data_IF_431821128133
#
_entry.id   IF_431821128133
#
_cell.length_a   1.000
_cell.length_b   1.000
_cell.length_c   1.000
_cell.angle_alpha   90.00
_cell.angle_beta   90.00
_cell.angle_gamma   90.00
#
_symmetry.space_group_name_H-M   'P 1'
#
loop_
_entity.id
_entity.type
_entity.pdbx_description
1 polymer ?
#
# COMPACT_ATOMS: atom_id res chain seq x y z
N UNK A 1 97.56 -65.14 8.43
CA UNK A 1 96.93 -64.83 6.93
C UNK A 1 96.17 -64.41 7.23
N UNK A 2 95.93 -63.09 6.72
CA UNK A 2 95.35 -61.88 5.32
C UNK A 2 93.87 -62.51 5.28
N UNK A 3 93.00 -61.58 4.64
CA UNK A 3 92.80 -60.21 4.69
C UNK A 3 91.12 -59.82 4.47
N UNK A 4 90.94 -58.76 5.05
CA UNK A 4 89.61 -58.11 4.44
C UNK A 4 88.32 -58.45 4.33
N UNK A 5 87.49 -57.19 4.80
CA UNK A 5 85.90 -57.17 3.62
C UNK A 5 84.86 -57.06 5.11
N UNK A 6 84.13 -55.89 5.23
CA UNK A 6 83.57 -54.46 4.60
C UNK A 6 83.07 -54.26 5.52
N UNK A 7 82.79 -52.87 6.11
CA UNK A 7 82.23 -52.03 6.90
C UNK A 7 80.55 -51.83 5.94
N UNK A 8 79.72 -52.69 7.28
CA UNK A 8 78.38 -51.74 6.62
C UNK A 8 77.26 -51.18 6.76
N UNK A 9 77.71 -49.61 7.10
CA UNK A 9 77.17 -48.23 6.81
C UNK A 9 76.03 -48.08 6.49
N UNK A 10 74.57 -48.57 6.82
CA UNK A 10 73.09 -48.16 6.17
C UNK A 10 73.01 -46.55 6.53
N UNK A 11 73.31 -46.22 5.59
CA UNK A 11 72.98 -44.79 5.24
C UNK A 11 71.47 -44.75 4.11
N UNK A 12 70.86 -44.32 5.04
CA UNK A 12 69.36 -44.38 4.58
C UNK A 12 68.75 -42.98 4.51
N UNK A 13 69.40 -42.90 2.80
CA UNK A 13 69.06 -41.40 1.97
C UNK A 13 67.74 -41.41 2.18
N UNK A 14 67.15 -40.53 3.10
CA UNK A 14 65.82 -39.81 3.11
C UNK A 14 65.41 -39.20 1.62
N UNK A 15 64.99 -39.32 0.58
CA UNK A 15 64.81 -38.78 -0.20
C UNK A 15 63.56 -37.91 0.01
N UNK A 16 64.07 -36.84 0.77
CA UNK A 16 62.87 -35.66 0.82
C UNK A 16 62.48 -35.15 -0.84
N UNK A 17 61.36 -35.44 -1.65
CA UNK A 17 60.66 -35.26 -2.43
C UNK A 17 60.36 -33.93 -1.92
N UNK A 18 60.56 -32.94 -3.00
CA UNK A 18 59.85 -31.27 -3.15
C UNK A 18 58.48 -31.38 -2.97
N UNK A 19 57.96 -31.08 -1.94
CA UNK A 19 55.91 -31.35 -1.92
C UNK A 19 56.22 -29.85 -3.39
N UNK A 20 55.12 -30.85 -4.12
CA UNK A 20 54.60 -29.71 -5.33
C UNK A 20 54.02 -29.36 -5.09
N UNK A 21 53.96 -27.87 -4.96
CA UNK A 21 53.42 -27.05 -4.26
C UNK A 21 51.76 -27.26 -4.86
N UNK A 22 50.97 -27.28 -4.13
CA UNK A 22 49.40 -27.25 -4.64
C UNK A 22 49.05 -26.24 -5.44
N UNK A 23 48.77 -26.06 -6.48
CA UNK A 23 48.49 -24.62 -6.61
C UNK A 23 47.09 -24.85 -7.13
N UNK A 24 46.10 -24.77 -5.96
CA UNK A 24 45.06 -23.96 -5.94
C UNK A 24 44.50 -23.50 -6.89
N UNK A 25 44.06 -23.76 -8.16
CA UNK A 25 43.64 -23.29 -8.88
C UNK A 25 42.15 -22.70 -8.87
N UNK A 26 42.20 -21.35 -8.94
CA UNK A 26 41.01 -20.80 -8.19
C UNK A 26 40.24 -21.06 -9.66
N UNK A 27 39.04 -21.74 -9.35
CA UNK A 27 38.02 -21.59 -10.31
C UNK A 27 37.30 -20.60 -10.32
N UNK A 28 37.84 -19.72 -11.65
CA UNK A 28 37.19 -18.53 -11.49
C UNK A 28 35.98 -19.12 -11.50
N UNK A 29 34.53 -18.54 -10.47
CA UNK A 29 33.19 -18.97 -10.56
C UNK A 29 32.83 -17.93 -11.50
N UNK A 30 32.02 -18.59 -12.46
CA UNK A 30 31.28 -18.09 -13.80
C UNK A 30 30.50 -17.21 -13.28
N UNK A 31 30.50 -15.98 -12.90
CA UNK A 31 29.53 -15.09 -12.36
C UNK A 31 28.39 -15.00 -13.00
N UNK A 32 28.36 -15.28 -14.31
CA UNK A 32 26.91 -15.09 -15.56
C UNK A 32 26.33 -16.62 -15.72
N UNK A 33 26.81 -17.38 -15.22
CA UNK A 33 25.90 -18.70 -15.47
C UNK A 33 25.42 -19.66 -14.04
N UNK A 34 26.68 -18.77 -12.95
CA UNK A 34 25.66 -19.35 -11.61
C UNK A 34 24.18 -18.52 -11.27
N UNK A 35 22.99 -19.17 -10.97
CA UNK A 35 22.16 -18.31 -10.30
C UNK A 35 21.96 -19.66 -8.80
N UNK A 36 21.20 -18.99 -7.91
CA UNK A 36 20.51 -19.87 -7.29
C UNK A 36 19.20 -19.68 -7.83
N UNK A 37 18.59 -20.34 -7.36
CA UNK A 37 17.00 -20.72 -7.76
C UNK A 37 15.91 -19.29 -7.54
N UNK A 38 16.34 -18.97 -6.15
CA UNK A 38 15.81 -17.60 -5.58
C UNK A 38 16.27 -16.49 -6.73
N UNK A 39 17.52 -16.65 -6.92
CA UNK A 39 18.31 -15.37 -7.97
C UNK A 39 17.27 -15.50 -9.42
N UNK A 40 17.50 -17.21 -9.87
CA UNK A 40 16.46 -17.59 -11.31
C UNK A 40 14.98 -16.99 -11.32
N UNK A 41 14.32 -17.24 -10.18
CA UNK A 41 13.01 -16.54 -10.02
C UNK A 41 13.02 -14.54 -9.81
N UNK A 42 13.74 -14.36 -9.16
CA UNK A 42 14.00 -12.82 -9.25
C UNK A 42 13.88 -12.21 -10.60
N UNK A 43 15.08 -12.68 -11.05
CA UNK A 43 15.43 -12.44 -12.51
C UNK A 43 14.57 -12.49 -13.59
N UNK A 44 13.70 -13.84 -13.60
CA UNK A 44 12.87 -14.17 -14.45
C UNK A 44 11.66 -13.11 -14.02
N UNK A 45 10.99 -13.03 -13.11
CA UNK A 45 9.55 -12.14 -12.75
C UNK A 45 10.68 -11.02 -13.19
N UNK A 46 11.29 -10.03 -13.06
CA UNK A 46 11.48 -8.82 -13.28
C UNK A 46 11.91 -8.54 -14.82
N UNK A 47 12.43 -9.33 -15.72
CA UNK A 47 12.23 -9.24 -16.50
C UNK A 47 10.97 -9.21 -17.23
N UNK A 48 9.97 -9.83 -17.14
CA UNK A 48 8.70 -10.14 -17.48
C UNK A 48 7.64 -9.21 -17.17
N UNK A 49 8.00 -8.79 -16.14
CA UNK A 49 7.31 -7.65 -15.54
C UNK A 49 8.01 -5.97 -16.03
N UNK A 50 9.22 -5.45 -15.97
CA UNK A 50 9.46 -4.49 -16.36
C UNK A 50 8.62 -3.78 -17.36
N UNK A 51 8.58 -4.42 -18.54
CA UNK A 51 7.84 -3.86 -19.64
C UNK A 51 6.19 -3.58 -19.49
N UNK A 52 5.76 -3.96 -17.93
CA UNK A 52 4.80 -2.94 -17.86
C UNK A 52 4.78 -2.40 -16.83
N UNK A 53 5.93 -1.69 -16.35
CA UNK A 53 6.01 -0.79 -15.12
C UNK A 53 6.21 0.19 -16.11
N UNK A 54 5.57 1.93 -16.05
CA UNK A 54 5.93 2.97 -16.21
C UNK A 54 5.97 4.16 -15.36
N UNK A 55 6.71 4.82 -15.84
CA UNK A 55 7.07 6.31 -14.51
C UNK A 55 6.05 6.82 -15.09
N UNK A 56 5.45 7.31 -13.94
CA UNK A 56 4.07 8.77 -14.12
C UNK A 56 4.60 9.81 -13.72
N UNK A 57 4.61 11.34 -14.87
CA UNK A 57 4.86 12.43 -14.38
C UNK A 57 4.02 13.21 -14.50
N UNK A 58 4.04 14.09 -12.99
CA UNK A 58 2.25 15.46 -12.94
C UNK A 58 3.06 16.55 -13.24
N UNK A 59 2.61 17.59 -13.49
CA UNK A 59 3.16 18.81 -13.77
C UNK A 59 1.89 19.88 -14.17
N UNK A 60 2.29 20.80 -13.33
CA UNK A 60 1.35 22.19 -13.56
C UNK A 60 2.13 23.44 -13.99
N UNK A 61 0.96 23.65 -14.49
CA UNK A 61 1.15 25.21 -16.01
C UNK A 61 1.36 26.25 -15.00
N UNK A 62 2.65 26.73 -14.51
CA UNK A 62 2.58 27.97 -14.07
C UNK A 62 3.11 29.33 -14.69
N UNK A 63 2.08 30.28 -14.81
CA UNK A 63 2.48 31.61 -15.51
C UNK A 63 3.29 31.81 -14.66
N UNK A 64 4.65 32.41 -15.47
CA UNK A 64 5.24 33.65 -14.99
C UNK A 64 5.08 34.46 -14.64
N UNK A 65 5.76 35.46 -13.49
CA UNK A 65 4.78 37.02 -13.01
C UNK A 65 5.18 37.73 -13.92
N UNK A 66 6.52 37.72 -14.51
CA UNK A 66 7.32 38.91 -15.54
C UNK A 66 7.49 38.54 -16.69
N UNK A 67 7.06 37.47 -17.18
CA UNK A 67 7.04 37.23 -18.60
C UNK A 67 5.92 36.81 -19.10
N UNK A 68 5.03 36.54 -17.95
CA UNK A 68 3.43 36.16 -18.12
C UNK A 68 3.48 35.00 -19.31
N UNK A 69 4.61 34.31 -19.54
CA UNK A 69 4.63 33.02 -20.46
C UNK A 69 4.44 31.89 -19.39
N UNK A 70 4.00 30.93 -19.86
CA UNK A 70 3.15 29.19 -18.99
C UNK A 70 4.28 28.95 -19.16
N UNK A 71 5.05 28.03 -18.18
CA UNK A 71 6.03 27.28 -17.96
C UNK A 71 5.67 25.96 -17.92
N UNK A 72 5.96 24.71 -18.14
CA UNK A 72 5.22 23.42 -17.29
C UNK A 72 6.51 22.58 -16.26
N UNK A 73 6.03 23.02 -15.11
CA UNK A 73 6.82 22.75 -14.19
C UNK A 73 6.55 21.24 -13.11
N UNK A 74 7.61 20.00 -12.91
CA UNK A 74 7.41 19.01 -12.72
C UNK A 74 6.95 19.23 -11.04
N UNK A 75 5.90 18.78 -10.80
CA UNK A 75 5.23 18.33 -9.43
C UNK A 75 4.88 17.43 -8.61
N UNK A 76 5.23 16.24 -9.63
CA UNK A 76 5.04 15.01 -8.87
C UNK A 76 5.83 13.99 -9.78
N UNK A 77 6.08 12.91 -8.95
CA UNK A 77 6.74 12.00 -10.23
C UNK A 77 6.58 10.38 -9.16
N UNK A 78 6.19 9.71 -9.75
CA UNK A 78 5.86 8.08 -9.30
C UNK A 78 6.23 7.26 -10.44
N UNK A 79 5.92 6.09 -10.18
CA UNK A 79 5.24 4.46 -11.02
C UNK A 79 3.92 4.60 -11.06
N UNK A 80 3.54 3.64 -12.11
CA UNK A 80 2.51 2.97 -12.35
C UNK A 80 2.55 1.48 -12.77
N UNK A 81 1.70 1.18 -13.57
CA UNK A 81 1.75 -0.04 -14.12
C UNK A 81 0.41 -0.05 -15.24
N UNK A 82 0.61 -1.01 -16.33
CA UNK A 82 -0.15 -1.10 -16.85
C UNK A 82 -1.04 -1.98 -16.85
N UNK A 83 -2.45 -1.85 -17.19
CA UNK A 83 -3.54 -2.47 -16.55
C UNK A 83 -4.43 -3.68 -17.19
N UNK A 84 -4.43 -2.61 -18.85
CA UNK A 84 -5.03 -2.97 -19.89
C UNK A 84 -4.33 -2.47 -20.82
N UNK A 85 -3.55 -3.13 -21.73
CA UNK A 85 -2.85 -2.83 -22.59
C UNK A 85 -3.87 -2.93 -24.05
N UNK A 86 -4.64 -3.09 -24.33
CA UNK A 86 -5.45 -2.91 -25.66
C UNK A 86 -6.40 -1.30 -25.41
N UNK A 87 -6.96 -0.83 -24.24
CA UNK A 87 -7.11 0.63 -23.80
C UNK A 87 -6.37 1.20 -23.82
N UNK A 88 -4.85 1.23 -23.52
CA UNK A 88 -3.74 1.99 -22.84
C UNK A 88 -4.12 2.55 -21.41
N UNK A 89 -4.69 1.64 -20.89
CA UNK A 89 -5.02 1.82 -19.16
C UNK A 89 -4.01 1.30 -18.44
N UNK A 90 -3.41 2.14 -17.58
CA UNK A 90 -2.69 2.38 -16.28
C UNK A 90 -2.82 2.84 -14.84
N UNK A 91 -2.68 1.63 -14.29
CA UNK A 91 -2.90 2.21 -12.53
C UNK A 91 -1.56 2.75 -11.95
N UNK A 92 -2.25 3.51 -11.05
CA UNK A 92 -0.75 4.35 -10.22
C UNK A 92 -1.63 4.82 -8.60
N UNK A 93 -1.37 5.55 -8.12
CA UNK A 93 -1.14 6.46 -6.90
C UNK A 93 -2.48 7.66 -7.30
N UNK A 94 -3.40 8.01 -6.19
CA UNK A 94 -3.77 8.95 -6.63
C UNK A 94 -3.23 10.17 -5.95
N UNK A 95 -1.98 10.15 -4.82
CA UNK A 95 -1.04 11.43 -4.63
C UNK A 95 -0.30 11.89 -5.36
N UNK A 96 0.44 10.40 -6.74
CA UNK A 96 1.04 10.77 -7.77
C UNK A 96 0.48 11.86 -8.70
N UNK A 97 -0.83 12.11 -8.92
CA UNK A 97 -1.54 12.48 -10.31
C UNK A 97 -2.46 13.70 -9.62
N UNK A 98 -2.58 13.72 -8.47
CA UNK A 98 -3.45 14.62 -7.52
C UNK A 98 -2.66 16.25 -7.89
N UNK A 99 -3.91 16.67 -8.14
CA UNK A 99 -3.22 18.63 -8.74
C UNK A 99 -2.50 18.87 -9.74
N UNK A 100 -2.52 18.25 -10.90
CA UNK A 100 -1.57 18.04 -11.77
C UNK A 100 -2.50 19.12 -13.25
N UNK A 101 -1.60 19.79 -13.68
CA UNK A 101 -2.48 19.80 -14.59
C UNK A 101 -2.39 19.37 -16.19
N UNK A 102 -1.01 18.56 -16.08
CA UNK A 102 -0.49 17.47 -17.37
C UNK A 102 0.36 16.39 -16.84
N UNK A 103 -0.28 15.16 -17.35
CA UNK A 103 0.32 13.51 -17.20
C UNK A 103 0.81 13.30 -17.86
N UNK A 104 2.67 12.96 -17.52
CA UNK A 104 2.71 12.01 -18.65
C UNK A 104 3.50 10.68 -18.74
N UNK A 105 3.10 9.77 -19.35
CA UNK A 105 3.45 8.17 -18.93
C UNK A 105 4.83 8.42 -19.79
N UNK A 106 5.64 7.57 -18.88
CA UNK A 106 7.09 7.11 -19.63
C UNK A 106 7.13 5.20 -19.79
N UNK A 107 7.41 5.27 -20.60
CA UNK A 107 7.48 3.76 -20.89
C UNK A 107 8.70 3.14 -20.78
N UNK A 108 9.18 1.89 -20.36
CA UNK A 108 10.12 1.07 -20.04
C UNK A 108 11.15 1.44 -21.43
N UNK A 109 10.73 1.61 -22.73
CA UNK A 109 11.83 2.03 -23.68
C UNK A 109 11.63 3.54 -23.88
N UNK A 110 11.63 4.60 -22.49
CA UNK A 110 11.49 5.44 -22.66
C UNK A 110 11.20 6.62 -23.26
N UNK A 111 9.67 5.84 -24.38
CA UNK A 111 8.72 6.84 -24.54
C UNK A 111 7.84 7.26 -23.77
N UNK A 112 7.52 8.27 -24.23
CA UNK A 112 6.88 9.34 -23.28
C UNK A 112 5.40 9.50 -23.92
N UNK A 113 4.48 9.54 -23.21
CA UNK A 113 2.97 9.91 -23.66
C UNK A 113 2.27 10.98 -22.82
N UNK A 114 1.15 11.40 -23.30
CA UNK A 114 0.16 11.97 -23.21
C UNK A 114 -0.96 11.09 -22.38
N UNK A 115 -1.16 11.40 -20.86
CA UNK A 115 -2.04 10.62 -19.85
C UNK A 115 -3.17 11.91 -20.03
N UNK A 116 -4.50 11.14 -19.74
CA UNK A 116 -5.71 11.42 -19.05
C UNK A 116 -6.62 10.79 -18.08
N UNK A 117 -7.26 11.49 -16.88
CA UNK A 117 -7.19 10.85 -15.84
C UNK A 117 -9.21 9.98 -16.51
N UNK A 118 -8.75 8.49 -16.21
CA UNK A 118 -10.25 7.77 -16.50
C UNK A 118 -11.03 8.19 -15.39
N UNK A 119 -10.12 7.51 -14.02
CA UNK A 119 -10.76 7.76 -12.51
C UNK A 119 -10.02 8.10 -11.71
N UNK A 120 -10.81 8.75 -10.41
CA UNK A 120 -9.92 8.54 -9.11
C UNK A 120 -10.76 8.01 -8.18
N UNK A 121 -9.66 7.73 -6.96
CA UNK A 121 -10.25 6.90 -5.80
C UNK A 121 -8.89 7.36 -4.67
N UNK A 122 -9.89 8.94 -4.24
CA UNK A 122 -8.70 9.03 -2.85
C UNK A 122 -9.14 8.86 -1.64
N UNK A 123 -10.13 7.90 -1.57
CA UNK A 123 -10.09 7.49 -0.19
C UNK A 123 -9.10 6.06 -0.27
N UNK A 124 -8.86 5.62 -1.35
CA UNK A 124 -7.87 4.25 -1.60
C UNK A 124 -6.94 4.64 -1.95
N UNK A 125 -6.33 6.11 -2.18
CA UNK A 125 -4.96 6.24 -3.12
C UNK A 125 -4.84 5.56 -4.54
N UNK A 126 -6.24 5.22 -5.27
CA UNK A 126 -5.85 4.89 -6.43
C UNK A 126 -6.24 6.01 -7.60
N UNK A 127 -5.21 5.67 -8.77
CA UNK A 127 -5.99 6.68 -10.06
C UNK A 127 -6.40 5.39 -11.32
N UNK A 128 -6.55 5.59 -12.02
CA UNK A 128 -6.80 4.84 -13.36
C UNK A 128 -6.16 6.22 -14.37
N UNK A 129 -5.24 5.67 -15.19
CA UNK A 129 -5.09 7.13 -16.36
C UNK A 129 -5.42 5.77 -17.73
N UNK A 130 -5.22 7.05 -18.73
CA UNK A 130 -5.09 6.26 -20.00
C UNK A 130 -4.26 7.12 -20.94
N UNK A 131 -3.27 6.22 -21.40
CA UNK A 131 -2.62 6.51 -22.59
C UNK A 131 -3.33 7.05 -23.83
N UNK A 132 -3.04 8.21 -24.11
CA UNK A 132 -3.51 9.09 -25.51
C UNK A 132 -2.61 8.49 -26.60
N UNK A 133 -3.43 7.73 -27.72
CA UNK A 133 -2.76 7.06 -28.59
C UNK A 133 -1.25 6.11 -28.28
N UNK A 134 -2.16 4.99 -27.68
CA UNK A 134 -1.21 3.77 -26.81
C UNK A 134 -0.42 3.14 -27.96
N UNK A 135 0.80 2.49 -27.74
CA UNK A 135 1.19 1.74 -28.88
C UNK A 135 0.83 0.27 -28.49
N UNK A 136 1.38 -0.36 -29.41
CA UNK A 136 0.54 -1.75 -30.18
C UNK A 136 1.42 -2.69 -29.16
N UNK A 137 2.49 -2.33 -28.43
CA UNK A 137 3.02 -3.32 -27.88
C UNK A 137 3.08 -3.12 -26.29
N UNK A 138 2.09 -2.42 -25.99
CA UNK A 138 2.03 -2.58 -24.33
C UNK A 138 2.15 -4.42 -23.59
N UNK A 139 2.94 -4.28 -22.36
CA UNK A 139 2.40 -6.01 -21.44
C UNK A 139 1.69 -5.06 -20.23
N UNK A 140 0.83 -6.56 -20.13
CA UNK A 140 -0.16 -6.12 -19.34
C UNK A 140 0.36 -6.64 -18.03
N UNK A 141 0.24 -6.49 -16.58
CA UNK A 141 0.68 -7.36 -15.80
C UNK A 141 -0.40 -7.75 -15.02
N UNK A 142 0.16 -9.60 -15.37
CA UNK A 142 -0.80 -10.14 -14.68
C UNK A 142 -1.60 -10.68 -13.05
N UNK A 143 -2.80 -10.49 -12.93
CA UNK A 143 -3.35 -9.85 -11.51
C UNK A 143 -3.74 -11.46 -10.46
N UNK A 144 -2.97 -11.15 -9.59
CA UNK A 144 -3.06 -12.48 -8.77
C UNK A 144 -4.34 -12.06 -7.93
N UNK A 145 -3.98 -12.83 -6.56
CA UNK A 145 -4.93 -13.11 -5.72
C UNK A 145 -4.08 -12.70 -4.13
N UNK A 146 -4.53 -11.50 -3.01
CA UNK A 146 -4.26 -10.85 -2.06
C UNK A 146 -4.44 -11.65 -1.02
N UNK A 147 -5.83 -12.38 -0.77
CA UNK A 147 -6.33 -13.00 -0.19
C UNK A 147 -5.36 -14.63 0.13
N UNK A 148 -4.63 -14.88 -0.56
CA UNK A 148 -3.74 -15.99 -0.47
C UNK A 148 -2.31 -15.97 -0.07
N UNK A 149 -1.89 -14.42 0.29
CA UNK A 149 -0.66 -13.90 0.91
C UNK A 149 -0.90 -14.04 2.01
N UNK A 150 0.66 -14.74 2.41
CA UNK A 150 0.70 -15.28 4.22
C UNK A 150 1.84 -14.38 4.35
N UNK A 151 2.23 -14.01 5.89
CA UNK A 151 3.53 -13.36 5.95
C UNK A 151 4.38 -14.53 5.86
N UNK A 152 5.89 -14.17 5.96
CA UNK A 152 6.76 -14.35 5.15
C UNK A 152 7.04 -14.75 4.17
N UNK A 153 5.94 -14.69 2.95
CA UNK A 153 6.40 -14.97 1.48
C UNK A 153 6.65 -13.84 0.82
N UNK A 154 7.69 -14.40 -0.26
CA UNK A 154 9.03 -13.18 -1.05
C UNK A 154 7.53 -12.26 -1.74
N UNK A 155 8.03 -11.02 -1.89
CA UNK A 155 7.56 -10.08 -2.45
C UNK A 155 8.28 -9.02 -3.55
N UNK A 156 7.88 -8.65 -4.73
CA UNK A 156 8.96 -7.90 -5.19
C UNK A 156 8.13 -6.74 -5.31
N UNK A 157 8.92 -5.99 -5.29
CA UNK A 157 8.17 -3.92 -5.34
C UNK A 157 9.33 -3.76 -6.56
N UNK A 158 8.02 -3.21 -7.93
CA UNK A 158 9.40 -2.68 -8.81
C UNK A 158 8.39 -0.97 -9.11
N UNK A 159 9.17 -0.28 -9.40
CA UNK A 159 9.50 1.23 -9.85
C UNK A 159 10.16 1.50 -10.84
N UNK A 160 10.14 2.74 -11.48
CA UNK A 160 10.77 3.25 -12.35
C UNK A 160 11.40 4.86 -11.56
N UNK A 161 11.92 4.59 -10.35
CA UNK A 161 12.32 6.15 -9.52
C UNK A 161 13.16 6.82 -10.85
N UNK A 162 12.86 8.22 -11.04
CA UNK A 162 13.40 9.18 -11.98
C UNK A 162 13.16 8.88 -13.42
N UNK A 163 13.00 7.88 -13.86
CA UNK A 163 12.46 7.33 -15.44
C UNK A 163 13.41 7.29 -16.08
N UNK A 164 14.39 6.53 -15.36
CA UNK A 164 15.58 6.52 -16.49
C UNK A 164 15.87 5.08 -16.32
N UNK A 165 16.13 4.37 -15.08
CA UNK A 165 16.10 2.71 -14.61
C UNK A 165 15.19 2.19 -14.05
N UNK A 166 14.65 1.24 -14.58
CA UNK A 166 13.58 0.16 -13.41
C UNK A 166 14.15 -0.14 -12.26
N UNK A 167 13.94 0.05 -11.19
CA UNK A 167 14.72 -0.21 -9.68
C UNK A 167 13.68 -1.49 -9.37
N UNK A 168 14.65 -2.56 -8.98
CA UNK A 168 13.73 -3.38 -8.48
C UNK A 168 14.46 -3.69 -6.54
N UNK A 169 13.24 -4.21 -5.90
CA UNK A 169 13.50 -4.39 -4.45
C UNK A 169 12.89 -5.56 -4.16
N UNK A 170 13.38 -6.74 -3.17
CA UNK A 170 13.34 -7.74 -2.96
C UNK A 170 13.07 -7.79 -1.47
N UNK A 171 11.64 -7.89 -0.90
CA UNK A 171 11.71 -8.27 0.80
C UNK A 171 10.20 -9.44 1.01
N UNK A 172 10.05 -9.67 1.77
CA UNK A 172 8.66 -10.79 2.19
C UNK A 172 7.62 -9.65 2.32
N UNK A 173 6.34 -10.33 2.51
CA UNK A 173 5.41 -9.94 3.28
C UNK A 173 5.75 -9.56 4.91
N UNK A 174 5.36 -8.78 5.59
CA UNK A 174 5.98 -8.41 6.78
C UNK A 174 4.68 -8.84 7.99
N UNK A 175 3.39 -8.05 7.02
CA UNK A 175 2.28 -8.27 7.62
C UNK A 175 1.21 -8.32 6.93
N UNK A 176 -0.09 -8.32 7.54
CA UNK A 176 -1.44 -8.32 6.66
C UNK A 176 -2.44 -7.30 7.05
N UNK A 177 -3.20 -6.85 6.56
CA UNK A 177 -4.29 -6.04 7.26
C UNK A 177 -4.26 -4.72 8.34
N UNK A 178 -3.09 -4.33 7.72
CA UNK A 178 -2.62 -2.93 8.51
C UNK A 178 -3.62 -1.94 8.48
N UNK A 179 -3.30 -0.92 9.17
CA UNK A 179 -4.53 0.14 8.51
C UNK A 179 -3.41 1.23 9.09
N UNK A 180 -3.46 2.27 7.99
CA UNK A 180 -2.10 3.12 7.81
C UNK A 180 -2.39 4.67 7.74
N UNK A 181 -2.01 5.82 7.83
CA UNK A 181 -2.41 7.57 6.92
C UNK A 181 -1.48 7.14 6.37
N UNK A 182 -2.74 7.55 4.93
CA UNK A 182 -2.19 7.66 3.64
C UNK A 182 -0.70 9.02 3.44
N UNK A 183 -0.16 9.40 2.63
CA UNK A 183 0.39 10.49 2.49
C UNK A 183 -0.79 11.38 2.35
N UNK A 184 -1.73 11.37 1.96
CA UNK A 184 -2.89 12.09 1.53
C UNK A 184 -3.50 12.41 3.20
N UNK A 185 -2.97 12.14 4.43
CA UNK A 185 -3.52 11.93 5.59
C UNK A 185 -5.21 11.20 5.84
N UNK A 186 -5.10 10.47 5.24
CA UNK A 186 -6.11 9.38 4.84
C UNK A 186 -5.97 8.54 5.28
N UNK A 187 -7.36 7.57 6.41
CA UNK A 187 -7.10 6.32 6.62
C UNK A 187 -7.02 5.28 5.61
N UNK A 188 -6.00 4.45 5.20
CA UNK A 188 -6.48 3.49 4.24
C UNK A 188 -6.19 1.99 5.27
N UNK A 189 -7.09 1.11 5.29
CA UNK A 189 -7.23 -0.23 6.03
C UNK A 189 -6.92 -0.80 5.37
N UNK A 190 -6.58 -2.37 5.77
CA UNK A 190 -6.29 -3.19 5.26
C UNK A 190 -4.92 -3.79 4.08
N UNK A 191 -3.62 -2.82 3.94
CA UNK A 191 -2.47 -2.80 3.75
C UNK A 191 -2.12 -3.91 3.78
N UNK A 192 -1.06 -4.53 2.94
CA UNK A 192 -0.04 -5.24 3.31
C UNK A 192 1.57 -4.52 3.71
N UNK A 193 2.07 -5.30 4.44
CA UNK A 193 3.07 -4.67 4.84
C UNK A 193 4.60 -5.46 4.11
N UNK A 194 5.28 -5.00 3.73
CA UNK A 194 6.19 -5.54 3.80
C UNK A 194 8.03 -4.53 4.58
N UNK A 195 9.30 -5.42 3.86
CA UNK A 195 10.21 -5.21 4.50
C UNK A 195 10.85 -4.86 2.97
N UNK A 196 10.53 -4.98 1.68
CA UNK A 196 11.22 -4.59 0.49
C UNK A 196 11.19 -3.15 0.83
N UNK A 197 12.31 -2.61 0.24
CA UNK A 197 12.63 -1.32 0.33
C UNK A 197 12.02 -0.57 -0.79
N UNK A 198 11.12 0.30 -0.34
CA UNK A 198 10.12 1.72 -0.61
C UNK A 198 10.28 2.89 -1.07
N UNK A 199 10.94 3.76 -1.30
CA UNK A 199 10.99 4.72 -2.11
C UNK A 199 10.40 5.61 -2.70
N UNK A 200 10.49 7.27 -2.28
CA UNK A 200 9.78 8.47 -3.53
C UNK A 200 10.59 7.57 -4.84
N UNK A 201 9.53 6.99 -5.66
CA UNK A 201 9.63 6.79 -7.14
C UNK A 201 9.27 5.37 -7.14
N UNK A 202 8.64 4.66 -6.06
CA UNK A 202 7.96 2.93 -6.02
C UNK A 202 6.91 3.44 -6.09
N UNK A 203 6.05 4.99 -5.43
CA UNK A 203 4.27 4.97 -5.23
C UNK A 203 4.04 5.00 -6.84
N UNK A 204 3.00 4.00 -6.48
CA UNK A 204 2.02 3.48 -7.82
C UNK A 204 2.45 2.67 -8.48
N UNK A 205 3.58 1.69 -8.18
CA UNK A 205 3.99 0.77 -9.10
C UNK A 205 3.36 -0.45 -8.19
N UNK A 206 3.93 -1.58 -9.08
CA UNK A 206 3.67 -3.13 -8.52
C UNK A 206 4.26 -3.46 -7.33
N UNK A 207 3.60 -4.93 -6.27
CA UNK A 207 3.66 -5.48 -5.90
C UNK A 207 3.84 -6.67 -6.03
N UNK A 208 4.53 -7.56 -6.49
CA UNK A 208 4.63 -8.33 -7.23
C UNK A 208 4.38 -10.23 -6.17
N UNK A 209 4.35 -11.12 -6.28
CA UNK A 209 5.08 -12.54 -5.71
C UNK A 209 5.65 -13.21 -6.31
N UNK A 210 6.31 -14.25 -5.85
CA UNK A 210 6.88 -15.17 -6.52
C UNK A 210 6.69 -15.72 -8.34
N UNK A 211 5.44 -15.57 -8.38
CA UNK A 211 4.75 -16.32 -9.61
C UNK A 211 4.59 -14.79 -10.62
N UNK A 212 4.91 -13.60 -10.54
CA UNK A 212 5.28 -12.48 -11.02
C UNK A 212 3.94 -11.90 -10.97
N UNK A 213 3.15 -12.54 -10.57
CA UNK A 213 1.90 -11.66 -10.27
C UNK A 213 1.35 -10.41 -9.04
N UNK A 214 0.64 -9.84 -9.74
CA UNK A 214 0.06 -8.32 -8.48
C UNK A 214 -0.29 -9.02 -7.55
N UNK A 215 0.06 -8.21 -6.43
CA UNK A 215 -0.36 -8.63 -5.94
C UNK A 215 -0.86 -7.15 -4.44
N UNK A 216 0.00 -6.09 -4.74
CA UNK A 216 -0.61 -5.24 -4.06
C UNK A 216 -0.13 -3.81 -4.90
N UNK A 217 0.13 -2.58 -4.85
CA UNK A 217 0.29 -1.25 -5.42
C UNK A 217 1.04 -0.53 -3.67
N UNK A 218 2.32 -0.30 -4.61
CA UNK A 218 3.08 0.46 -3.53
C UNK A 218 2.79 1.80 -3.13
N UNK A 219 2.73 2.02 -2.08
CA UNK A 219 1.53 3.50 -1.68
C UNK A 219 2.64 4.34 -0.71
N UNK A 220 3.00 3.55 0.00
CA UNK A 220 3.60 4.42 1.21
C UNK A 220 4.79 3.51 2.16
N UNK A 221 5.71 4.37 2.42
CA UNK A 221 6.39 4.21 3.95
C UNK A 221 5.96 4.58 5.18
N UNK A 222 6.31 3.84 6.74
CA UNK A 222 6.74 4.68 7.32
C UNK A 222 8.40 4.82 7.87
N UNK A 223 8.42 6.23 7.61
CA UNK A 223 9.74 6.44 7.74
C UNK A 223 10.08 7.97 8.65
N UNK A 224 10.18 7.86 9.86
CA UNK A 224 11.14 9.22 10.25
C UNK A 224 11.72 10.13 9.84
N UNK A 225 12.41 9.99 8.60
CA UNK A 225 13.75 10.52 8.17
C UNK A 225 13.18 10.35 6.12
N UNK A 226 12.11 10.44 5.83
CA UNK A 226 11.75 10.12 4.75
C UNK A 226 12.11 8.98 3.75
N UNK A 227 12.74 8.35 4.16
CA UNK A 227 13.50 6.73 3.13
C UNK A 227 12.96 5.70 3.70
N UNK A 228 13.16 4.66 3.18
CA UNK A 228 13.30 3.36 3.41
C UNK A 228 14.12 3.01 5.21
N UNK A 229 12.72 2.55 6.16
CA UNK A 229 13.03 2.30 7.38
C UNK A 229 12.97 0.65 7.06
N UNK A 230 12.44 -0.47 6.22
CA UNK A 230 12.05 -1.47 5.85
C UNK A 230 11.09 -1.57 6.52
N UNK A 231 9.79 -0.36 6.24
CA UNK A 231 8.27 -0.74 6.55
C UNK A 231 7.82 0.02 5.29
N UNK A 232 7.50 -0.73 4.25
CA UNK A 232 7.00 -0.60 3.40
C UNK A 232 5.28 -0.84 3.65
N UNK A 233 4.52 -0.30 2.54
CA UNK A 233 3.11 -0.57 2.63
C UNK A 233 2.50 -0.65 1.26
N UNK A 234 1.28 -1.68 0.91
CA UNK A 234 0.96 -1.78 -0.55
C UNK A 234 -0.53 -1.89 -0.39
N UNK A 235 -1.67 -1.48 -1.35
CA UNK A 235 -3.03 -1.61 -1.55
C UNK A 235 -3.03 -3.20 -1.87
N UNK A 236 -3.95 -3.66 -1.63
CA UNK A 236 -4.19 -5.14 -2.13
C UNK A 236 -4.50 -5.31 -3.11
N UNK A 237 -4.10 -6.33 -4.24
CA UNK A 237 -5.06 -6.33 -5.29
C UNK A 237 -5.99 -6.39 -5.46
N UNK A 238 -6.74 -7.15 -4.45
CA UNK A 238 -8.15 -7.26 -4.32
C UNK A 238 -8.93 -5.91 -4.26
N UNK A 239 -8.66 -4.98 -3.74
CA UNK A 239 -9.23 -3.65 -3.22
C UNK A 239 -9.15 -3.26 -4.92
N UNK A 240 -7.71 -3.04 -5.40
CA UNK A 240 -7.34 -2.35 -6.58
C UNK A 240 -8.75 -3.00 -7.85
N UNK A 241 -8.80 -4.58 -7.80
CA UNK A 241 -10.07 -4.83 -8.75
C UNK A 241 -11.05 -4.81 -8.50
N UNK A 242 -11.52 -4.20 -7.42
CA UNK A 242 -13.19 -4.04 -6.83
C UNK A 242 -12.90 -2.65 -7.37
N UNK A 243 -11.72 -1.74 -7.17
CA UNK A 243 -12.10 -0.33 -7.37
C UNK A 243 -11.95 0.26 -8.97
N UNK A 244 -10.59 -0.43 -9.38
CA UNK A 244 -10.33 -0.04 -11.05
C UNK A 244 -11.56 -0.23 -11.89
N UNK A 245 -12.27 -1.24 -12.07
CA UNK A 245 -13.31 -1.60 -12.78
C UNK A 245 -14.58 -0.36 -12.56
N UNK A 246 -15.02 -0.09 -11.50
CA UNK A 246 -15.70 1.02 -11.07
C UNK A 246 -15.09 2.70 -11.26
N UNK A 247 -13.58 3.01 -11.27
CA UNK A 247 -13.23 3.88 -12.16
C UNK A 247 -13.48 4.19 -13.36
N UNK A 248 -12.83 2.70 -14.23
CA UNK A 248 -13.28 2.94 -15.25
C UNK A 248 -14.73 3.49 -15.73
N UNK A 249 -15.72 2.49 -15.32
CA UNK A 249 -16.90 2.47 -15.81
C UNK A 249 -17.74 4.60 -15.40
N UNK A 250 -17.09 4.63 -13.97
CA UNK A 250 -17.48 5.83 -13.26
C UNK A 250 -16.96 7.14 -13.20
N UNK A 251 -15.90 6.94 -13.35
CA UNK A 251 -14.89 8.07 -12.83
C UNK A 251 -14.72 8.03 -11.00
N UNK A 252 -15.55 7.50 -11.01
CA UNK A 252 -15.27 7.17 -9.03
C UNK A 252 -15.85 6.15 -8.62
N UNK A 253 -15.49 5.54 -7.01
CA UNK A 253 -15.74 4.69 -6.19
C UNK A 253 -17.30 5.05 -5.69
N UNK A 254 -18.32 4.12 -6.31
CA UNK A 254 -19.92 4.52 -6.18
C UNK A 254 -20.13 3.69 -5.20
N UNK A 255 -20.68 4.45 -3.86
CA UNK A 255 -20.81 3.77 -2.53
C UNK A 255 -22.10 4.46 -2.23
N UNK A 256 -23.27 3.14 -1.98
CA UNK A 256 -24.54 3.83 -0.94
C UNK A 256 -24.06 4.46 0.21
N UNK A 257 -24.90 5.58 0.40
CA UNK A 257 -25.22 6.29 1.86
C UNK A 257 -25.78 6.20 2.33
N UNK A 258 -26.05 5.92 3.80
CA UNK A 258 -27.36 6.08 4.56
C UNK A 258 -28.33 7.39 4.28
N UNK A 259 -27.69 8.36 4.30
CA UNK A 259 -28.43 10.25 3.99
C UNK A 259 -28.17 10.73 5.16
N UNK A 260 -27.66 9.88 6.36
CA UNK A 260 -27.76 10.19 8.00
C UNK A 260 -26.15 10.80 8.27
N UNK A 261 -26.30 11.88 9.00
CA UNK A 261 -25.30 12.88 9.41
C UNK A 261 -25.46 12.15 11.17
N UNK A 262 -24.47 11.60 11.80
CA UNK A 262 -24.59 12.07 13.33
C UNK A 262 -24.81 13.06 14.17
N UNK A 263 -25.52 13.61 14.79
CA UNK A 263 -25.53 14.64 16.01
C UNK A 263 -24.57 14.75 16.60
N UNK A 264 -24.23 15.54 16.73
CA UNK A 264 -22.72 15.46 17.87
C UNK A 264 -23.50 15.70 18.82
N UNK A 265 -22.30 15.11 19.94
CA UNK A 265 -22.98 15.01 21.42
C UNK A 265 -23.02 16.68 22.16
N UNK A 266 -22.93 17.63 21.50
CA UNK A 266 -23.33 18.84 21.69
C UNK A 266 -24.34 19.53 21.40
N UNK A 267 -24.86 18.73 20.20
CA UNK A 267 -26.11 18.68 19.35
C UNK A 267 -27.06 18.05 20.36
N UNK A 268 -26.94 17.09 20.96
CA UNK A 268 -28.13 16.43 22.32
C UNK A 268 -28.08 17.33 23.45
N UNK A 269 -27.19 18.40 23.98
CA UNK A 269 -26.81 18.59 24.87
C UNK A 269 -28.07 20.03 25.21
N UNK A 270 -28.49 20.34 23.78
CA UNK A 270 -28.92 21.82 23.50
C UNK A 270 -30.34 21.66 22.96
N UNK A 271 -30.83 19.85 23.13
CA UNK A 271 -32.24 19.25 23.45
C UNK A 271 -32.58 19.78 24.93
N UNK A 272 -34.16 20.12 24.95
CA UNK A 272 -34.85 20.09 26.19
C UNK A 272 -34.61 18.85 26.72
N UNK A 273 -34.72 19.11 28.31
CA UNK A 273 -34.80 17.47 29.31
C UNK A 273 -35.64 17.08 28.55
N UNK A 274 -36.84 17.04 28.09
CA UNK A 274 -38.08 16.25 27.61
C UNK A 274 -37.85 14.86 26.39
N UNK A 275 -37.05 15.36 25.45
CA UNK A 275 -36.50 15.08 24.64
C UNK A 275 -35.00 14.12 24.32
N UNK A 276 -34.15 14.31 25.43
CA UNK A 276 -33.25 14.03 25.97
C UNK A 276 -33.42 12.44 26.64
N UNK A 277 -34.60 12.34 27.37
CA UNK A 277 -35.22 11.02 28.09
C UNK A 277 -35.43 10.09 26.64
N UNK A 278 -36.08 10.94 25.99
CA UNK A 278 -36.58 9.81 24.49
C UNK A 278 -35.26 9.17 23.87
N UNK A 279 -34.47 9.83 23.34
CA UNK A 279 -33.20 9.40 22.78
C UNK A 279 -32.66 8.25 23.76
N UNK A 280 -32.13 8.40 25.08
CA UNK A 280 -31.65 7.56 26.16
C UNK A 280 -32.39 5.97 26.02
N UNK A 281 -33.99 6.19 25.57
CA UNK A 281 -34.76 4.85 25.12
C UNK A 281 -34.59 3.77 24.42
N UNK A 282 -33.55 4.29 23.32
CA UNK A 282 -33.53 3.97 22.12
C UNK A 282 -32.38 3.26 22.13
N UNK A 283 -31.43 3.62 23.47
CA UNK A 283 -30.06 2.61 23.19
C UNK A 283 -30.23 1.38 23.85
N UNK A 284 -31.68 1.09 24.37
CA UNK A 284 -31.72 0.06 24.98
C UNK A 284 -32.24 -0.67 24.05
N UNK A 285 -32.42 -0.68 22.89
CA UNK A 285 -32.27 -2.31 21.77
C UNK A 285 -31.96 -3.22 22.59
N UNK A 286 -32.64 -4.51 23.00
CA UNK A 286 -31.40 -5.54 23.66
C UNK A 286 -30.69 -5.97 22.65
N UNK A 287 -29.50 -6.07 22.58
CA UNK A 287 -28.55 -7.12 21.52
C UNK A 287 -29.03 -8.35 21.92
N UNK A 288 -29.92 -8.68 20.99
CA UNK A 288 -30.16 -10.07 20.89
C UNK A 288 -28.54 -10.58 20.11
N UNK A 289 -28.09 -11.51 20.80
CA UNK A 289 -26.39 -11.99 20.45
C UNK A 289 -26.61 -12.58 18.88
N UNK A 290 -25.98 -12.08 18.23
CA UNK A 290 -25.90 -12.21 16.87
C UNK A 290 -24.78 -13.67 17.26
N UNK A 291 -25.21 -14.74 17.03
CA UNK A 291 -25.10 -16.42 17.00
C UNK A 291 -23.63 -16.44 16.24
N UNK A 292 -22.83 -15.89 15.73
CA UNK A 292 -21.78 -16.45 14.58
C UNK A 292 -21.31 -17.80 15.22
N UNK A 293 -21.61 -18.31 14.77
CA UNK A 293 -21.90 -19.98 13.86
C UNK A 293 -20.19 -20.20 14.49
N UNK A 294 -20.10 -20.81 15.71
CA UNK A 294 -18.44 -21.73 16.31
C UNK A 294 -18.46 -22.78 14.77
N UNK A 295 -16.92 -22.54 13.97
CA UNK A 295 -16.43 -23.75 13.34
C UNK A 295 -15.57 -24.59 14.48
N UNK A 296 -16.17 -25.92 14.17
CA UNK A 296 -15.69 -26.67 14.91
C UNK A 296 -14.14 -26.76 14.80
N UNK A 297 -12.92 -26.39 15.57
CA UNK A 297 -11.74 -26.99 15.43
C UNK A 297 -11.78 -28.06 16.88
N UNK A 298 -11.62 -29.74 16.12
CA UNK A 298 -10.98 -30.36 17.11
C UNK A 298 -9.73 -30.21 16.83
N UNK A 299 -8.57 -30.22 17.57
CA UNK A 299 -7.24 -30.70 17.43
C UNK A 299 -6.87 -30.55 19.24
N UNK A 300 -6.65 -31.89 19.36
CA UNK A 300 -6.16 -32.36 20.81
C UNK A 300 -4.70 -31.85 21.12
N UNK A 301 -4.25 -31.17 22.18
CA UNK A 301 -3.01 -31.83 22.41
C UNK A 301 -2.63 -32.06 23.63
N UNK A 302 -2.12 -32.95 23.53
CA UNK A 302 -1.62 -33.83 24.94
C UNK A 302 -0.85 -33.33 25.83
N UNK A 303 -1.10 -33.81 26.98
CA UNK A 303 0.16 -33.09 28.30
C UNK A 303 1.31 -34.06 28.14
N UNK A 304 2.15 -33.24 28.72
CA UNK A 304 3.19 -33.94 29.61
C UNK A 304 3.59 -33.66 30.68
N UNK A 305 4.20 -34.36 31.59
CA UNK A 305 4.45 -33.88 32.78
C UNK A 305 5.60 -33.19 33.05
N UNK A 306 5.67 -31.88 33.78
CA UNK A 306 7.24 -31.54 34.10
C UNK A 306 7.08 -31.92 35.93
N UNK A 307 8.47 -32.36 35.69
CA UNK A 307 8.73 -32.81 37.41
C UNK A 307 8.98 -31.72 38.95
N UNK A 308 8.62 -31.74 39.59
CA UNK A 308 8.92 -30.60 40.60
C UNK A 308 10.01 -30.88 40.90
N UNK A 309 10.80 -30.07 41.47
CA UNK A 309 12.02 -29.54 42.37
C UNK A 309 11.45 -28.25 43.62
N UNK A 310 12.25 -28.58 44.77
CA UNK A 310 11.53 -27.71 46.04
C UNK A 310 12.77 -26.84 45.94
N UNK A 311 12.30 -26.35 47.10
CA UNK A 311 12.85 -24.64 47.74
C UNK A 311 12.14 -23.18 47.16
N UNK A 312 11.51 -22.15 48.13
CA UNK A 312 11.98 -21.83 49.52
C UNK A 312 10.66 -21.07 49.72
N UNK A 313 10.87 -20.94 51.60
CA UNK A 313 9.91 -20.50 51.92
C UNK A 313 9.92 -18.64 51.59
N UNK A 314 8.49 -18.32 52.00
CA UNK A 314 8.58 -16.44 52.24
C UNK A 314 7.22 -16.20 51.88
N UNK A 315 6.92 -15.84 53.74
CA UNK A 315 5.36 -15.06 53.81
C UNK A 315 5.43 -13.93 52.84
N UNK A 316 3.98 -13.99 52.83
CA UNK A 316 2.90 -12.93 53.09
C UNK A 316 1.84 -12.71 52.36
N UNK A 317 0.47 -12.24 53.41
CA UNK A 317 -0.70 -12.06 53.20
C UNK A 317 -1.23 -11.52 51.45
N UNK A 318 -2.27 -12.90 51.48
CA UNK A 318 -3.32 -12.46 50.06
C UNK A 318 -4.05 -11.65 51.01
N UNK A 319 -4.22 -10.31 50.01
CA UNK A 319 -5.83 -10.19 49.85
C UNK A 319 -5.49 -9.66 47.87
N UNK A 320 -6.87 -10.35 47.77
CA UNK A 320 -7.09 -10.44 46.23
C UNK A 320 -7.55 -9.15 45.86
N UNK A 321 -7.29 -7.75 45.18
CA UNK A 321 -8.27 -6.94 45.07
C UNK A 321 -8.29 -7.16 43.16
N UNK A 322 -9.41 -7.23 43.15
CA UNK A 322 -9.74 -6.79 41.26
C UNK A 322 -9.10 -5.53 41.44
N UNK A 323 -8.30 -5.46 40.07
CA UNK A 323 -7.79 -4.54 39.08
C UNK A 323 -8.46 -4.12 37.97
N UNK A 324 -9.81 -3.83 38.15
CA UNK A 324 -10.20 -3.14 36.66
C UNK A 324 -8.99 -2.08 35.75
N UNK A 325 -8.67 -2.13 34.51
CA UNK A 325 -7.99 -1.60 33.81
C UNK A 325 -9.32 -0.20 33.49
N UNK A 326 -9.02 1.06 33.60
CA UNK A 326 -9.73 2.30 32.76
C UNK A 326 -8.68 2.72 32.02
N UNK A 327 -9.04 2.69 30.42
CA UNK A 327 -8.35 3.70 29.84
C UNK A 327 -8.59 4.90 30.15
N UNK A 328 -6.87 5.64 30.06
CA UNK A 328 -7.29 7.18 30.40
C UNK A 328 -7.22 8.20 28.90
N UNK A 329 -7.54 9.37 29.14
CA UNK A 329 -7.86 10.30 28.59
C UNK A 329 -6.28 10.71 28.56
N UNK A 330 -6.36 11.38 27.04
CA UNK A 330 -4.72 12.30 26.31
C UNK A 330 -4.93 13.28 27.32
N UNK A 331 -3.61 13.81 27.71
CA UNK A 331 -3.06 15.16 28.61
C UNK A 331 -3.50 16.36 27.88
N UNK A 332 -3.76 17.60 28.43
CA UNK A 332 -4.40 18.75 27.83
C UNK A 332 -2.97 19.50 28.13
N UNK A 333 -2.27 20.02 26.97
CA UNK A 333 -1.31 21.30 27.59
C UNK A 333 -1.82 22.25 28.02
N UNK A 334 -1.54 22.85 29.45
CA UNK A 334 -2.03 24.34 30.26
C UNK A 334 -0.59 25.21 29.23
N UNK A 335 -0.91 26.20 28.77
CA UNK A 335 -0.30 27.47 28.79
C UNK A 335 -0.88 28.31 30.01
N UNK A 336 0.61 28.82 30.84
CA UNK A 336 0.30 29.27 31.79
C UNK A 336 -0.30 30.84 31.22
N UNK A 337 -0.63 31.42 32.15
CA UNK A 337 -1.24 33.12 32.18
C UNK A 337 -0.36 34.03 32.63
N UNK A 338 0.41 35.08 32.39
CA UNK A 338 0.48 36.19 32.79
C UNK A 338 -0.90 37.69 32.96
N UNK A 339 -0.67 37.89 33.94
CA UNK A 339 -1.73 39.28 34.34
C UNK A 339 -1.00 40.68 33.59
N UNK A 340 -2.29 41.08 32.55
CA UNK A 340 -2.56 42.25 33.30
C UNK A 340 -3.85 42.87 33.20
N UNK A 341 -4.17 44.20 33.48
CA UNK A 341 -4.86 44.95 33.63
C UNK A 341 -5.75 45.82 32.81
N UNK A 342 -7.21 46.16 33.18
CA UNK A 342 -8.56 47.30 33.10
C UNK A 342 -9.03 46.16 31.85
N UNK A 343 -10.55 46.90 32.16
CA UNK A 343 -11.47 47.82 32.78
C UNK A 343 -12.72 47.79 32.23
N UNK A 344 -13.80 48.27 32.34
CA UNK A 344 -14.94 48.61 32.01
C UNK A 344 -15.92 47.81 31.37
N UNK A 345 -17.30 48.03 32.30
CA UNK A 345 -18.70 48.21 32.24
C UNK A 345 -19.20 47.55 30.41
N UNK A 346 -20.70 47.33 30.54
CA UNK A 346 -21.64 47.69 29.75
C UNK A 346 -22.90 46.50 29.39
N UNK A 347 -24.01 46.44 29.86
CA UNK A 347 -25.17 45.78 29.59
C UNK A 347 -25.63 45.60 28.25
N UNK A 348 -26.37 44.29 28.27
CA UNK A 348 -27.67 44.95 27.24
C UNK A 348 -27.51 43.61 25.76
N UNK A 349 -28.51 42.73 25.81
CA UNK A 349 -29.36 42.05 24.88
C UNK A 349 -30.26 42.98 24.24
N UNK A 350 -30.99 43.30 22.43
CA UNK A 350 -31.57 41.74 22.51
C UNK A 350 -31.62 41.58 20.74
N UNK A 351 -32.19 40.26 20.46
CA UNK A 351 -33.03 40.23 19.32
C UNK A 351 -32.27 40.40 17.76
N UNK A 352 -31.78 39.39 17.40
CA UNK A 352 -32.41 39.56 15.30
C UNK A 352 -32.14 38.13 15.19
N UNK A 353 -33.66 37.56 14.57
CA UNK A 353 -33.87 36.20 13.96
C UNK A 353 -33.61 37.12 12.70
N UNK A 354 -32.85 36.02 11.78
CA UNK A 354 -32.10 36.09 10.51
C UNK A 354 -32.96 34.50 10.19
N UNK A 355 -33.82 34.23 9.09
CA UNK A 355 -34.09 33.39 8.10
C UNK A 355 -33.16 33.38 7.17
N UNK A 356 -32.22 32.49 6.70
CA UNK A 356 -31.71 32.35 5.52
C UNK A 356 -32.12 30.99 4.44
N UNK A 357 -32.22 31.31 3.05
CA UNK A 357 -33.19 30.08 2.31
C UNK A 357 -33.03 29.01 2.04
N UNK A 358 -33.51 27.91 1.64
CA UNK A 358 -33.11 26.74 1.04
C UNK A 358 -33.25 26.67 -0.23
N UNK A 359 -31.96 26.90 -1.36
CA UNK A 359 -32.66 26.57 -2.51
C UNK A 359 -32.31 25.16 -2.77
N UNK A 360 -34.03 24.80 -3.30
CA UNK A 360 -34.04 23.79 -3.75
C UNK A 360 -33.92 23.42 -5.46
N UNK A 361 -32.88 23.24 -5.77
CA UNK A 361 -32.54 22.64 -7.26
C UNK A 361 -33.44 21.38 -7.50
N UNK A 362 -34.79 21.94 -8.49
CA UNK A 362 -35.38 20.87 -9.14
C UNK A 362 -34.87 20.20 -10.41
N UNK A 363 -34.39 18.69 -9.98
CA UNK A 363 -34.14 18.07 -11.25
C UNK A 363 -35.32 17.62 -11.99
N UNK A 364 -35.38 18.59 -13.35
CA UNK A 364 -36.11 17.92 -14.67
C UNK A 364 -35.30 16.86 -14.82
N UNK A 365 -36.49 16.10 -15.12
CA UNK A 365 -35.96 14.91 -15.95
C UNK A 365 -36.91 14.79 -17.25
N UNK A 366 -36.31 15.10 -18.26
CA UNK A 366 -36.50 14.66 -19.63
C UNK A 366 -36.20 13.27 -20.05
N UNK A 367 -37.18 12.64 -20.06
CA UNK A 367 -37.70 11.56 -20.90
C UNK A 367 -37.27 11.63 -21.91
N UNK A 368 -36.22 10.87 -22.92
CA UNK A 368 -36.31 10.60 -24.07
C UNK A 368 -36.53 9.30 -24.69
N UNK A 369 -37.30 8.79 -25.46
CA UNK A 369 -38.07 7.53 -25.89
C UNK A 369 -37.07 7.16 -27.11
N UNK A 370 -36.99 6.04 -27.11
CA UNK A 370 -36.39 5.41 -27.77
C UNK A 370 -37.53 4.22 -28.76
N UNK A 371 -38.02 4.33 -29.65
CA UNK A 371 -39.32 3.76 -30.11
C UNK A 371 -38.00 3.22 -31.49
N UNK A 372 -38.07 1.26 -31.53
CA UNK A 372 -37.38 1.13 -32.42
C UNK A 372 -38.08 1.58 -33.99
N UNK A 373 -36.89 1.00 -35.30
CA UNK A 373 -37.18 0.63 -36.43
C UNK A 373 -35.68 0.03 -36.46
N UNK A 374 -36.01 -1.59 -37.10
CA UNK A 374 -35.93 -2.39 -38.21
C UNK A 374 -35.13 -2.65 -38.74
N UNK A 375 -34.51 -3.59 -39.06
CA UNK A 375 -33.41 -4.27 -39.89
C UNK A 375 -33.58 -4.33 -41.56
N UNK A 376 -32.69 -4.14 -42.06
CA UNK A 376 -33.06 -4.79 -43.66
C UNK A 376 -32.57 -6.02 -43.97
N UNK A 377 -32.86 -6.89 -44.74
CA UNK A 377 -33.18 -8.24 -45.10
C UNK A 377 -31.20 -8.41 -46.04
N UNK A 378 -30.98 -9.60 -45.03
CA UNK A 378 -29.65 -10.24 -46.56
C UNK A 378 -30.45 -10.85 -47.62
N UNK A 379 -29.56 -10.42 -49.27
CA UNK A 379 -29.76 -10.80 -50.19
C UNK A 379 -28.43 -11.56 -50.56
N UNK A 380 -28.94 -12.61 -51.33
CA UNK A 380 -28.06 -14.20 -51.43
C UNK A 380 -28.22 -13.65 -53.10
N UNK A 381 -26.86 -14.45 -53.57
CA UNK A 381 -26.84 -14.46 -54.93
C UNK A 381 -25.89 -13.62 -55.98
N UNK A 382 -24.83 -13.72 -56.70
CA UNK A 382 -23.69 -13.30 -57.75
C UNK A 382 -22.37 -14.28 -56.76
#
# INVERSE_FOLDING_TARGET
MMLKRLTAACLAALLLQPGTPQTLASETADYLSFSTDDEANTTEVFQRASPAVVFVTSSELRRQRFTRNITEIPRGAGSGFVWDAQSGLVVTNYHVVSGADRLTITLADEQAFQAEVVGLAPERDLAVLRIIDPPGNLTELPVGDSSELSVGRKVMAIGNPFGLDTTLTVGVVSALDREIRSPSNRTIRGVIQTDAAINPGNSGGPLLNSLGQLVGVNTAIFSPSGGSAGIGFAIPVNTVSEVVPQLIAFGKIMRPVLGVELASDRWFKTLPRRWRAHCQNLSRIPRRKCRYGRRPTGVQRRNYPRRRDRRDRGRTRGQQRRVSVCYGEAPRWRHHRHRDHSGGCGKALPRGIIRGPVDVFKATAQRANWQGRALPQASRHG
#
